data_IF_544673125081
#
_entry.id   IF_544673125081
#
_cell.length_a   1.000
_cell.length_b   1.000
_cell.length_c   1.000
_cell.angle_alpha   90.00
_cell.angle_beta   90.00
_cell.angle_gamma   90.00
#
_symmetry.space_group_name_H-M   'P 1'
#
loop_
_entity.id
_entity.type
_entity.pdbx_description
1 polymer ?
#
# COMPACT_ATOMS: atom_id res chain seq x y z
N UNK A 1 14.09 -0.41 20.54
CA UNK A 1 13.37 -0.53 19.69
C UNK A 1 13.14 0.73 18.52
N UNK A 2 13.16 1.19 17.38
CA UNK A 2 13.59 2.40 17.11
C UNK A 2 11.95 2.21 15.73
N UNK A 3 11.42 2.71 15.73
CA UNK A 3 9.90 2.21 15.01
C UNK A 3 10.72 2.83 13.34
N UNK A 4 10.76 2.15 11.95
CA UNK A 4 11.21 2.53 10.66
C UNK A 4 10.66 3.84 10.33
N UNK A 5 11.27 5.21 9.73
CA UNK A 5 10.80 5.46 8.67
C UNK A 5 9.37 6.43 8.20
N UNK A 6 9.51 7.45 8.49
CA UNK A 6 8.22 8.32 7.87
C UNK A 6 8.41 8.73 6.69
N UNK A 7 7.35 8.59 5.68
CA UNK A 7 7.89 8.74 3.71
C UNK A 7 7.28 10.20 3.82
N UNK A 8 8.19 11.54 4.23
CA UNK A 8 7.13 12.75 4.49
C UNK A 8 7.87 13.15 2.79
N UNK A 9 7.24 12.62 1.79
CA UNK A 9 6.86 13.19 0.74
C UNK A 9 5.47 14.37 0.15
N UNK A 10 6.05 15.18 0.33
CA UNK A 10 5.24 16.66 -0.15
C UNK A 10 3.33 16.50 -0.45
N UNK A 11 3.15 15.91 -0.03
CA UNK A 11 1.46 15.39 -0.10
C UNK A 11 1.08 14.86 1.56
N UNK A 12 0.52 15.36 2.14
CA UNK A 12 -0.10 15.72 3.52
C UNK A 12 -0.55 13.93 3.28
N UNK A 13 0.16 13.12 3.67
CA UNK A 13 -0.47 11.57 3.83
C UNK A 13 0.52 10.43 4.99
N UNK A 14 -0.18 9.94 5.96
CA UNK A 14 0.09 8.86 6.68
C UNK A 14 -0.11 7.85 6.05
N UNK A 15 0.65 6.99 6.16
CA UNK A 15 0.45 5.45 5.76
C UNK A 15 0.59 4.48 7.37
N UNK A 16 -0.21 3.67 7.90
CA UNK A 16 0.75 2.81 8.60
C UNK A 16 0.41 1.40 8.48
N UNK A 17 1.43 0.75 8.59
CA UNK A 17 1.16 -0.83 8.01
C UNK A 17 0.91 -1.78 9.57
N UNK A 18 0.18 -2.66 10.08
CA UNK A 18 0.57 -3.60 10.58
C UNK A 18 -0.25 -5.03 10.49
N UNK A 19 0.57 -5.87 11.31
CA UNK A 19 0.23 -7.12 10.57
C UNK A 19 -1.47 -7.64 11.85
N UNK A 20 -1.93 -8.81 10.84
CA UNK A 20 -3.48 -8.97 11.12
C UNK A 20 -3.09 -9.95 12.03
N UNK A 21 -4.05 -10.42 13.45
CA UNK A 21 -3.81 -11.96 14.08
C UNK A 21 -4.26 -13.04 13.21
N UNK A 22 -4.67 -13.11 12.03
CA UNK A 22 -4.80 -13.73 10.82
C UNK A 22 -3.79 -13.40 9.63
N UNK A 23 -3.51 -14.19 8.63
CA UNK A 23 -3.16 -14.61 7.48
C UNK A 23 -2.87 -12.96 6.47
N UNK A 24 -2.38 -11.86 7.06
CA UNK A 24 -2.55 -11.13 6.38
C UNK A 24 -1.71 -9.79 7.14
N UNK A 25 -2.18 -8.60 6.62
CA UNK A 25 -1.86 -7.18 7.06
C UNK A 25 -2.78 -5.98 6.26
N UNK A 26 -2.81 -5.12 7.31
CA UNK A 26 -4.18 -3.70 7.26
C UNK A 26 -2.54 -2.86 7.15
N UNK A 27 -3.32 -2.11 6.22
CA UNK A 27 -2.38 -0.55 5.89
C UNK A 27 -3.69 0.20 6.34
N UNK A 28 -3.31 1.14 6.68
CA UNK A 28 -4.01 2.45 6.77
C UNK A 28 -3.64 3.67 6.31
N UNK A 29 -4.27 4.50 5.65
CA UNK A 29 -3.94 5.97 5.04
C UNK A 29 -4.67 6.47 5.15
N UNK A 30 -4.24 7.35 5.47
CA UNK A 30 -4.78 8.85 5.79
C UNK A 30 -4.34 9.90 4.83
N UNK A 31 -5.12 10.52 3.64
CA UNK A 31 -4.67 11.71 2.79
C UNK A 31 -5.72 12.20 2.37
N UNK A 32 -5.49 13.39 1.99
CA UNK A 32 -6.30 14.55 2.10
C UNK A 32 -7.03 14.36 0.48
N UNK A 33 -6.54 13.97 -0.61
CA UNK A 33 -6.85 13.55 -1.66
C UNK A 33 -7.09 12.09 -2.16
N UNK A 34 -7.98 11.58 -3.02
CA UNK A 34 -7.97 10.33 -3.69
C UNK A 34 -6.93 9.90 -4.19
N UNK A 35 -6.36 10.57 -5.61
CA UNK A 35 -5.12 10.54 -6.65
C UNK A 35 -4.04 9.75 -5.36
N UNK A 36 -3.94 10.35 -4.05
CA UNK A 36 -2.51 10.10 -3.52
C UNK A 36 -3.15 8.48 -2.79
N UNK A 37 -4.47 8.23 -2.70
CA UNK A 37 -4.80 6.80 -1.93
C UNK A 37 -4.76 5.99 -3.25
N UNK A 38 -5.23 5.96 -4.19
CA UNK A 38 -4.77 5.53 -5.37
C UNK A 38 -3.51 5.38 -5.61
N UNK A 39 -2.81 6.12 -5.98
CA UNK A 39 -1.50 5.67 -6.07
C UNK A 39 -0.62 4.78 -5.14
N UNK A 40 -0.85 5.36 -3.55
CA UNK A 40 -0.56 3.89 -2.51
C UNK A 40 -1.41 2.92 -2.76
N UNK A 41 -2.40 2.29 -3.12
CA UNK A 41 -2.68 1.12 -3.06
C UNK A 41 -2.30 0.33 -4.46
N UNK A 42 -2.27 1.47 -5.62
CA UNK A 42 -1.53 0.57 -6.71
C UNK A 42 0.17 0.16 -6.90
N UNK A 43 1.26 0.89 -5.68
CA UNK A 43 2.36 0.22 -5.53
C UNK A 43 2.27 -0.55 -4.81
N UNK A 44 1.48 -0.41 -3.63
CA UNK A 44 0.89 -1.80 -2.92
C UNK A 44 0.70 -2.89 -3.82
N UNK A 45 -0.10 -2.86 -4.58
CA UNK A 45 -0.73 -3.88 -5.22
C UNK A 45 0.18 -4.57 -6.24
N UNK A 46 1.19 -3.77 -7.04
CA UNK A 46 2.51 -3.87 -7.35
C UNK A 46 2.87 -4.89 -7.31
N UNK A 47 3.91 -4.10 -5.80
CA UNK A 47 4.72 -4.78 -4.82
C UNK A 47 4.55 -6.45 -4.32
N UNK A 48 3.00 -6.84 -3.88
CA UNK A 48 2.07 -8.02 -3.68
C UNK A 48 2.35 -8.77 -4.54
N UNK A 49 1.88 -8.19 -6.00
CA UNK A 49 1.70 -9.45 -7.58
C UNK A 49 3.48 -10.05 -7.78
N UNK A 50 4.32 -8.89 -7.88
CA UNK A 50 5.60 -8.80 -7.85
C UNK A 50 6.38 -10.18 -7.17
N UNK A 51 6.28 -9.63 -5.81
CA UNK A 51 7.12 -10.63 -4.70
C UNK A 51 6.21 -12.09 -4.24
N UNK A 52 5.08 -11.84 -4.11
CA UNK A 52 4.11 -12.63 -3.44
C UNK A 52 3.43 -13.72 -4.50
N UNK A 53 3.69 -13.45 -5.81
CA UNK A 53 2.57 -14.14 -6.56
C UNK A 53 3.39 -14.39 -7.93
N UNK A 54 4.28 -13.98 -8.08
CA UNK A 54 5.26 -13.81 -9.35
C UNK A 54 4.73 -14.08 -10.66
N UNK A 55 3.80 -12.93 -10.45
CA UNK A 55 2.36 -12.65 -11.61
C UNK A 55 2.78 -11.40 -11.97
N UNK A 56 3.11 -10.55 -12.71
CA UNK A 56 3.09 -9.72 -13.56
C UNK A 56 1.63 -9.23 -13.68
N UNK A 57 1.60 -8.09 -12.96
CA UNK A 57 -0.08 -7.43 -12.52
C UNK A 57 -0.37 -6.97 -14.12
N UNK A 58 -1.33 -7.87 -14.82
CA UNK A 58 -2.08 -7.48 -16.20
C UNK A 58 -3.19 -6.91 -15.25
N UNK A 59 -3.25 -5.48 -15.65
CA UNK A 59 -4.34 -4.13 -15.12
C UNK A 59 -5.66 -4.80 -15.17
N UNK A 60 -6.09 -4.38 -14.26
CA UNK A 60 -7.84 -4.45 -14.23
C UNK A 60 -8.57 -5.87 -14.90
N UNK A 61 -9.06 -6.81 -14.24
CA UNK A 61 -10.15 -7.71 -14.82
C UNK A 61 -11.17 -7.11 -14.01
N UNK A 62 -12.16 -6.37 -14.91
CA UNK A 62 -13.56 -5.60 -14.46
C UNK A 62 -14.01 -6.82 -14.73
N UNK A 63 -15.30 -7.02 -13.48
CA UNK A 63 -16.12 -7.90 -12.89
C UNK A 63 -17.59 -6.67 -13.11
#
# INVERSE_FOLDING_TARGET
>A
MKPLVLYSNTFDCRVAISQLPTHGFAVRIFAYRTQIIEKILGTIQSYIAENIYDRKLDFLRKY
#
